data_IF_090911905083
#
_entry.id   IF_090911905083
#
_cell.length_a   1.000
_cell.length_b   1.000
_cell.length_c   1.000
_cell.angle_alpha   90.00
_cell.angle_beta   90.00
_cell.angle_gamma   90.00
#
_symmetry.space_group_name_H-M   'P 1'
#
loop_
_entity.id
_entity.type
_entity.pdbx_description
1 polymer ?
#
# COMPACT_ATOMS: atom_id res chain seq x y z
N UNK A 1 -2.28 -4.33 -4.04
CA UNK A 1 -3.24 -5.28 -3.07
C UNK A 1 -4.64 -4.06 -3.96
N UNK A 2 -5.54 -4.61 -3.95
CA UNK A 2 -6.62 -4.34 -4.60
C UNK A 2 -8.07 -4.06 -3.63
N UNK A 3 -7.77 -3.01 -2.64
CA UNK A 3 -8.54 -2.87 -1.56
C UNK A 3 -10.41 -2.33 -2.46
N UNK A 4 -10.14 -2.05 -3.73
CA UNK A 4 -11.69 -2.37 -4.12
C UNK A 4 -11.88 -3.34 -5.08
N UNK A 5 -12.72 -4.45 -4.68
CA UNK A 5 -13.19 -5.44 -5.40
C UNK A 5 -13.67 -4.27 -7.07
N UNK A 6 -14.21 -3.76 -6.70
CA UNK A 6 -15.11 -2.96 -7.80
C UNK A 6 -13.71 -2.36 -9.13
N UNK A 7 -12.83 -1.57 -8.40
CA UNK A 7 -11.72 -1.26 -9.29
C UNK A 7 -11.25 -2.79 -9.80
N UNK A 8 -10.99 -3.70 -9.20
CA UNK A 8 -10.33 -4.52 -9.78
C UNK A 8 -11.03 -5.25 -11.00
N UNK A 9 -12.60 -5.67 -10.84
CA UNK A 9 -13.81 -6.02 -11.80
C UNK A 9 -13.38 -5.27 -13.10
N UNK A 10 -12.97 -3.80 -12.83
CA UNK A 10 -13.07 -2.77 -14.25
C UNK A 10 -12.07 -3.15 -14.91
N UNK A 11 -11.04 -3.16 -14.24
CA UNK A 11 -9.92 -3.64 -14.54
C UNK A 11 -9.74 -4.76 -15.55
N UNK A 12 -10.95 -5.73 -15.07
CA UNK A 12 -10.65 -6.98 -16.38
C UNK A 12 -11.93 -6.61 -17.67
N UNK A 13 -12.73 -5.77 -17.44
CA UNK A 13 -13.89 -5.37 -18.31
C UNK A 13 -13.59 -4.31 -19.09
N UNK A 14 -12.94 -3.80 -18.49
CA UNK A 14 -13.11 -2.09 -19.13
C UNK A 14 -12.15 -1.31 -19.32
N UNK A 15 -11.25 -0.89 -18.23
CA UNK A 15 -10.13 -0.30 -18.25
C UNK A 15 -9.06 -0.65 -17.50
N UNK A 16 -8.02 -1.75 -17.87
CA UNK A 16 -7.21 -2.85 -17.69
C UNK A 16 -5.84 -1.46 -16.57
N UNK A 17 -5.85 0.02 -16.92
CA UNK A 17 -4.98 0.73 -16.29
C UNK A 17 -5.62 1.54 -15.01
N UNK A 18 -6.96 1.02 -14.74
CA UNK A 18 -7.94 1.52 -13.90
C UNK A 18 -6.96 1.09 -12.20
N UNK A 19 -7.15 2.44 -11.48
CA UNK A 19 -6.25 1.76 -10.21
C UNK A 19 -7.20 2.96 -8.86
N UNK A 20 -8.56 3.44 -9.38
CA UNK A 20 -9.23 4.41 -8.10
C UNK A 20 -9.92 3.34 -7.60
N UNK A 21 -11.17 3.23 -6.67
CA UNK A 21 -12.25 2.85 -6.20
C UNK A 21 -13.10 3.39 -7.47
N UNK A 22 -14.47 2.33 -7.17
CA UNK A 22 -15.33 2.95 -8.45
C UNK A 22 -16.67 3.72 -7.80
N UNK A 23 -16.47 4.30 -6.80
CA UNK A 23 -17.41 4.90 -5.47
C UNK A 23 -17.47 6.04 -6.80
N UNK A 24 -19.40 6.40 -7.11
CA UNK A 24 -19.43 7.95 -7.85
C UNK A 24 -19.17 8.78 -6.94
N UNK A 25 -18.75 9.85 -7.07
CA UNK A 25 -18.20 11.18 -6.57
C UNK A 25 -19.96 12.13 -6.84
N UNK A 26 -20.34 13.23 -5.51
CA UNK A 26 -21.44 13.64 -5.71
C UNK A 26 -21.04 15.19 -6.74
N UNK A 27 -21.47 15.73 -7.90
CA UNK A 27 -21.25 16.88 -8.60
C UNK A 27 -20.00 17.18 -9.23
N UNK A 28 -20.25 15.85 -9.72
CA UNK A 28 -18.99 15.36 -11.04
C UNK A 28 -19.17 14.11 -11.73
N UNK A 29 -18.68 14.12 -12.91
CA UNK A 29 -18.26 12.95 -13.25
C UNK A 29 -17.51 12.09 -13.25
N UNK A 30 -16.43 12.75 -12.77
CA UNK A 30 -15.51 11.55 -12.51
C UNK A 30 -15.58 10.50 -11.22
N UNK A 31 -14.64 9.34 -11.43
CA UNK A 31 -15.35 8.23 -10.63
C UNK A 31 -14.22 8.00 -9.92
N UNK A 32 -14.31 7.76 -8.57
CA UNK A 32 -13.69 7.03 -7.81
C UNK A 32 -12.53 7.55 -6.70
N UNK A 33 -11.96 7.07 -5.99
CA UNK A 33 -11.20 7.85 -5.28
C UNK A 33 -9.65 6.72 -4.76
N UNK A 34 -8.76 7.53 -4.53
CA UNK A 34 -7.50 6.73 -4.62
C UNK A 34 -7.34 6.28 -3.14
N UNK A 35 -7.35 5.13 -2.80
CA UNK A 35 -8.04 4.15 -1.16
C UNK A 35 -6.43 4.91 -0.72
N UNK A 36 -5.13 4.63 -1.14
CA UNK A 36 -4.10 4.65 -0.75
C UNK A 36 -3.55 6.68 -0.22
N UNK A 37 -4.80 7.37 -0.55
CA UNK A 37 -4.42 8.58 -0.34
C UNK A 37 -6.19 9.19 0.51
N UNK A 38 -6.42 8.29 0.94
CA UNK A 38 -7.93 8.57 1.59
C UNK A 38 -7.85 8.24 3.41
N UNK A 39 -6.65 7.72 4.00
CA UNK A 39 -6.56 7.22 5.04
C UNK A 39 -7.02 8.36 5.94
N UNK A 40 -7.44 8.10 7.33
CA UNK A 40 -7.66 9.29 8.15
C UNK A 40 -6.73 10.14 8.61
N UNK A 41 -5.56 9.06 8.80
CA UNK A 41 -4.23 10.13 9.29
C UNK A 41 -3.27 10.62 8.70
N UNK A 42 -3.67 11.99 9.22
CA UNK A 42 -2.73 12.97 8.80
C UNK A 42 -3.08 13.31 6.69
N UNK A 43 -4.44 13.16 6.87
CA UNK A 43 -5.33 13.30 5.65
C UNK A 43 -5.41 15.39 4.99
N UNK A 44 -5.13 15.72 5.90
CA UNK A 44 -4.73 17.57 5.73
C UNK A 44 -3.42 17.83 5.87
N UNK A 45 -2.25 16.78 5.64
CA UNK A 45 -0.87 17.28 5.06
C UNK A 45 -1.24 17.59 3.59
N UNK A 46 -0.38 18.48 3.00
CA UNK A 46 -0.42 18.54 1.65
C UNK A 46 0.87 18.19 1.58
N UNK A 47 1.80 17.06 0.77
CA UNK A 47 2.91 16.88 0.46
C UNK A 47 3.00 17.26 -0.97
N UNK A 48 4.55 17.40 -1.41
CA UNK A 48 5.12 17.99 -2.56
C UNK A 48 3.80 17.46 -3.84
N UNK A 49 4.14 18.65 -4.83
CA UNK A 49 3.57 18.41 -6.01
C UNK A 49 3.36 17.20 -6.82
N UNK A 50 1.85 16.95 -6.75
CA UNK A 50 1.50 15.21 -7.75
C UNK A 50 1.23 14.25 -6.72
N UNK A 51 2.04 14.22 -5.71
CA UNK A 51 1.73 12.81 -4.99
C UNK A 51 0.09 12.84 -4.45
N UNK A 52 -0.39 13.77 -4.20
CA UNK A 52 -2.08 13.98 -3.69
C UNK A 52 -2.44 14.95 -4.58
N UNK A 53 -3.87 14.57 -4.95
CA UNK A 53 -4.81 15.40 -5.68
C UNK A 53 -6.11 16.14 -4.95
N UNK A 54 -6.71 17.38 -4.52
CA UNK A 54 -7.84 17.42 -4.22
C UNK A 54 -8.88 17.33 -5.41
N UNK A 55 -8.36 17.25 -6.93
CA UNK A 55 -9.13 17.16 -8.05
C UNK A 55 -10.01 15.43 -8.39
N UNK A 56 -11.27 15.54 -8.18
CA UNK A 56 -12.04 14.38 -8.51
C UNK A 56 -11.38 13.67 -9.59
N UNK A 57 -11.08 14.35 -10.66
CA UNK A 57 -10.34 13.80 -11.91
C UNK A 57 -9.45 13.18 -12.12
N UNK A 58 -8.36 13.38 -10.81
CA UNK A 58 -7.27 12.78 -10.81
C UNK A 58 -7.06 11.80 -10.25
N UNK A 59 -5.77 10.50 -10.77
CA UNK A 59 -5.25 9.50 -10.10
C UNK A 59 -5.21 9.45 -8.80
N UNK A 60 -4.93 10.52 -7.87
CA UNK A 60 -4.06 10.62 -6.97
C UNK A 60 -5.22 11.32 -5.82
N UNK A 61 -6.54 11.39 -6.40
CA UNK A 61 -7.56 12.07 -5.75
C UNK A 61 -7.24 11.79 -4.14
N UNK A 62 -7.95 12.47 -3.33
CA UNK A 62 -7.27 12.15 -2.22
C UNK A 62 -8.91 11.82 -1.18
N UNK A 63 -10.30 11.56 -1.92
CA UNK A 63 -11.38 12.00 -1.08
C UNK A 63 -12.23 13.32 -1.19
N UNK A 64 -13.01 13.10 -0.56
CA UNK A 64 -13.80 14.66 -0.29
C UNK A 64 -13.29 14.70 2.18
N UNK A 65 -12.89 13.81 2.02
CA UNK A 65 -12.74 14.02 3.58
C UNK A 65 -12.21 12.56 3.65
N UNK A 66 -11.71 13.23 5.27
CA UNK A 66 -10.47 11.22 5.20
C UNK A 66 -11.70 10.65 5.85
N UNK A 67 -11.05 9.53 5.00
CA UNK A 67 -11.46 7.79 5.19
C UNK A 67 -12.77 7.63 4.67
N UNK A 68 -13.51 8.39 3.67
CA UNK A 68 -14.13 8.44 2.93
C UNK A 68 -14.99 7.40 2.14
N UNK A 69 -14.22 6.83 1.57
CA UNK A 69 -15.00 5.74 0.77
C UNK A 69 -15.19 4.00 1.86
N UNK A 70 -15.80 3.43 1.20
CA UNK A 70 -16.19 2.60 2.16
C UNK A 70 -15.59 1.74 2.52
N UNK A 71 -14.35 1.18 1.23
CA UNK A 71 -13.06 0.49 2.02
C UNK A 71 -12.28 0.76 2.49
N UNK A 72 -11.96 2.05 2.94
CA UNK A 72 -10.79 2.69 3.67
C UNK A 72 -12.02 2.07 5.14
N UNK A 73 -12.91 2.87 5.37
CA UNK A 73 -14.02 2.81 6.30
C UNK A 73 -14.07 1.06 7.29
N UNK A 74 -14.08 0.41 6.10
CA UNK A 74 -14.45 -1.17 6.22
C UNK A 74 -12.82 -1.70 7.29
N UNK A 75 -11.50 -1.50 6.45
CA UNK A 75 -10.22 -1.78 6.74
C UNK A 75 -9.93 -1.20 7.87
N UNK A 76 -10.44 0.26 8.16
CA UNK A 76 -10.29 1.29 9.77
C UNK A 76 -11.18 0.35 10.61
N UNK A 77 -12.11 0.22 10.52
CA UNK A 77 -13.10 -0.55 11.18
C UNK A 77 -12.53 -1.76 11.91
N UNK A 78 -12.02 -2.59 11.33
CA UNK A 78 -11.72 -4.46 10.96
C UNK A 78 -10.48 -3.91 11.90
N UNK A 79 -9.61 -2.76 11.62
CA UNK A 79 -8.06 -2.60 11.99
C UNK A 79 -8.15 -2.54 13.70
N UNK A 80 -9.18 -1.32 13.72
CA UNK A 80 -9.65 -1.32 14.97
C UNK A 80 -9.70 -2.20 15.84
N UNK A 81 -11.04 -2.94 15.51
CA UNK A 81 -11.43 -3.87 16.01
C UNK A 81 -10.67 -4.95 16.31
N UNK A 82 -9.45 -5.44 15.86
CA UNK A 82 -8.01 -6.69 16.22
C UNK A 82 -7.02 -5.87 16.92
N UNK A 83 -7.01 -4.36 16.77
CA UNK A 83 -6.09 -3.84 17.86
C UNK A 83 -6.63 -3.85 19.14
N UNK A 84 -8.05 -4.01 19.55
CA UNK A 84 -8.95 -3.86 21.12
C UNK A 84 -8.93 -5.29 21.20
N UNK A 85 -8.62 -6.48 20.29
CA UNK A 85 -8.36 -7.53 20.54
C UNK A 85 -7.64 -7.83 21.73
N UNK A 86 -8.03 -9.23 22.50
CA UNK A 86 -6.60 -9.76 23.18
C UNK A 86 -5.42 -9.84 22.86
N UNK A 87 -5.39 -10.16 21.50
CA UNK A 87 -4.08 -10.59 20.83
C UNK A 87 -3.49 -9.17 20.02
N UNK A 88 -4.31 -8.31 19.90
CA UNK A 88 -4.14 -7.21 19.44
C UNK A 88 -3.71 -7.29 17.42
N UNK A 89 -3.54 -6.48 16.96
CA UNK A 89 -2.23 -6.61 15.63
C UNK A 89 -0.68 -5.66 15.77
N UNK A 90 0.16 -7.03 15.42
CA UNK A 90 1.68 -6.66 15.28
C UNK A 90 1.93 -6.32 14.25
N UNK A 91 1.22 -6.38 13.30
CA UNK A 91 1.85 -6.00 11.80
C UNK A 91 0.75 -5.84 10.91
N UNK A 92 1.33 -5.11 9.95
CA UNK A 92 0.30 -4.52 8.62
C UNK A 92 1.11 -4.67 7.63
N UNK A 93 0.89 -5.49 6.41
CA UNK A 93 1.50 -5.73 5.18
C UNK A 93 0.39 -4.89 4.03
N UNK A 94 1.19 -4.12 3.85
CA UNK A 94 0.50 -3.45 1.96
C UNK A 94 0.76 -3.92 1.17
N UNK A 95 0.74 -4.70 -0.20
CA UNK A 95 1.24 -5.53 -1.39
C UNK A 95 0.97 -4.51 -2.74
N UNK A 96 2.26 -3.27 -2.82
CA UNK A 96 2.02 -2.80 -4.05
C UNK A 96 2.40 -3.43 -5.34
N UNK A 97 2.51 -2.39 -6.42
CA UNK A 97 3.26 -2.79 -7.44
C UNK A 97 3.42 -1.57 -8.46
N UNK A 98 4.44 -1.04 -9.35
CA UNK A 98 5.64 -1.82 -9.26
C UNK A 98 6.89 -0.94 -8.26
N UNK A 99 7.92 -1.72 -8.83
CA UNK A 99 9.54 -1.06 -8.33
C UNK A 99 10.37 -1.96 -7.64
N UNK A 100 9.83 -3.09 -6.84
CA UNK A 100 11.05 -3.84 -6.39
C UNK A 100 11.24 -2.51 -4.60
N UNK A 101 10.31 -3.03 -3.99
CA UNK A 101 10.43 -1.42 -2.98
C UNK A 101 9.82 -1.98 -1.80
N UNK A 102 10.62 -2.20 -0.65
CA UNK A 102 9.96 -2.74 0.57
C UNK A 102 10.01 -0.89 1.53
N UNK A 103 8.46 -0.62 1.52
CA UNK A 103 8.91 0.96 2.08
C UNK A 103 8.37 0.93 3.59
N UNK A 104 8.93 1.74 4.42
CA UNK A 104 8.64 1.68 5.85
C UNK A 104 8.02 3.09 5.88
N UNK A 105 7.36 3.18 7.12
CA UNK A 105 6.32 4.56 7.62
C UNK A 105 8.28 5.86 7.67
N UNK A 106 7.85 6.65 7.69
CA UNK A 106 6.09 7.48 7.10
C UNK A 106 6.11 7.55 5.39
N UNK A 107 5.27 7.60 4.60
CA UNK A 107 5.25 8.63 3.69
C UNK A 107 4.82 9.54 3.45
N UNK A 108 4.43 10.35 4.58
CA UNK A 108 4.10 11.76 4.57
C UNK A 108 4.69 12.90 5.08
N UNK A 109 6.22 12.83 5.75
CA UNK A 109 7.08 13.09 6.48
C UNK A 109 8.38 12.84 6.27
N UNK A 110 9.31 13.78 5.83
CA UNK A 110 10.57 13.56 5.90
C UNK A 110 11.19 13.91 6.69
N UNK A 111 10.97 14.57 7.89
CA UNK A 111 11.57 15.28 9.28
C UNK A 111 11.94 14.37 10.12
N UNK A 112 12.81 14.41 10.37
CA UNK A 112 13.20 13.77 11.64
C UNK A 112 12.62 13.62 12.90
N UNK A 113 11.85 14.69 13.19
CA UNK A 113 11.35 14.39 14.71
C UNK A 113 9.76 14.11 14.30
N UNK A 114 9.30 13.75 12.45
CA UNK A 114 7.78 13.10 13.08
C UNK A 114 7.98 11.88 12.37
N UNK A 115 9.36 10.87 12.20
CA UNK A 115 9.55 9.49 12.20
C UNK A 115 9.73 9.06 13.09
N UNK A 116 8.88 7.30 13.45
CA UNK A 116 8.98 6.50 14.45
C UNK A 116 10.01 6.34 15.52
N UNK A 117 10.01 6.32 16.53
CA UNK A 117 11.08 5.91 17.36
C UNK A 117 11.78 4.59 16.75
N UNK A 118 10.77 3.60 16.28
CA UNK A 118 10.69 1.92 15.29
C UNK A 118 11.17 2.23 14.59
N UNK A 119 11.57 3.15 13.48
CA UNK A 119 12.00 3.24 12.50
C UNK A 119 13.18 2.40 12.19
N UNK A 120 14.40 2.38 13.02
CA UNK A 120 15.34 1.49 13.08
C UNK A 120 15.12 0.04 12.67
N UNK A 121 14.03 -0.71 13.90
CA UNK A 121 13.94 -1.62 13.94
C UNK A 121 12.91 -1.85 12.39
N UNK A 122 12.11 -1.03 11.92
CA UNK A 122 11.78 -1.60 10.26
C UNK A 122 12.17 -1.78 9.48
N UNK A 123 13.38 -1.21 9.17
CA UNK A 123 14.22 -1.31 8.16
C UNK A 123 14.92 -2.23 8.24
N UNK A 124 15.43 -2.47 9.66
CA UNK A 124 16.59 -4.31 10.28
C UNK A 124 15.43 -5.16 9.66
N UNK A 125 14.23 -5.60 9.65
CA UNK A 125 13.05 -6.33 9.37
C UNK A 125 13.03 -6.23 7.84
N UNK A 126 13.10 -4.87 7.55
CA UNK A 126 12.90 -4.85 5.82
C UNK A 126 13.98 -5.15 5.13
N UNK A 127 15.38 -5.44 5.74
CA UNK A 127 16.61 -5.46 5.09
C UNK A 127 16.64 -7.38 4.93
N UNK A 128 15.77 -7.62 6.18
CA UNK A 128 15.84 -9.10 6.07
C UNK A 128 15.14 -9.90 5.02
N UNK A 129 14.15 -9.09 5.13
CA UNK A 129 13.16 -9.56 4.03
C UNK A 129 13.59 -9.26 2.61
N UNK A 130 14.48 -8.08 2.39
CA UNK A 130 15.26 -7.84 0.85
C UNK A 130 16.32 -9.00 0.74
N UNK A 131 16.90 -9.35 1.61
CA UNK A 131 17.65 -10.72 1.30
C UNK A 131 17.21 -12.16 1.56
N UNK A 132 15.98 -12.25 2.08
CA UNK A 132 15.33 -13.20 1.92
C UNK A 132 14.87 -13.30 0.72
N UNK A 133 14.36 -12.28 -0.06
CA UNK A 133 13.48 -12.13 -1.35
C UNK A 133 14.62 -12.58 -2.71
N UNK A 134 16.43 -11.45 -2.19
CA UNK A 134 17.28 -12.57 -3.06
C UNK A 134 17.83 -13.28 -2.74
N UNK A 135 17.67 -14.31 -1.68
CA UNK A 135 18.34 -15.63 -1.48
C UNK A 135 17.57 -16.87 -2.50
N UNK A 136 16.17 -16.41 -2.09
CA UNK A 136 15.12 -17.31 -3.14
C UNK A 136 14.84 -16.96 -4.36
N UNK A 137 14.72 -15.70 -5.22
CA UNK A 137 14.29 -15.14 -6.39
C UNK A 137 15.57 -14.59 -7.18
N UNK A 138 16.77 -14.12 -6.56
CA UNK A 138 17.92 -13.42 -7.15
C UNK A 138 17.31 -11.99 -7.06
N UNK A 139 15.93 -11.69 -7.02
CA UNK A 139 15.99 -10.21 -7.11
C UNK A 139 16.18 -9.17 -5.90
N UNK A 140 16.45 -8.11 -6.41
CA UNK A 140 16.79 -6.87 -5.45
C UNK A 140 15.89 -6.22 -5.17
N UNK A 141 15.71 -5.66 -3.62
CA UNK A 141 14.69 -4.90 -3.23
C UNK A 141 15.61 -3.88 -3.13
N UNK A 142 15.02 -3.05 -2.76
CA UNK A 142 15.80 -1.56 -2.51
C UNK A 142 14.84 -1.51 -1.16
N UNK A 143 15.04 -1.42 0.28
CA UNK A 143 14.47 -0.65 1.15
C UNK A 143 14.66 1.03 1.64
N UNK A 144 13.37 1.39 1.79
CA UNK A 144 13.26 2.97 1.40
C UNK A 144 12.28 3.29 2.77
N UNK A 145 12.45 4.73 3.41
CA UNK A 145 11.62 4.97 4.24
C UNK A 145 10.67 6.04 3.42
N UNK A 146 10.68 6.20 1.69
CA UNK A 146 9.85 7.20 0.71
C UNK A 146 9.54 6.43 -0.15
N UNK A 147 7.95 6.71 0.23
CA UNK A 147 7.20 6.18 -1.23
C UNK A 147 6.01 5.32 -0.94
N UNK A 148 5.91 4.79 0.41
CA UNK A 148 4.73 3.63 0.96
C UNK A 148 4.21 4.65 1.75
N UNK A 149 2.69 5.20 0.95
CA UNK A 149 1.26 5.66 1.98
C UNK A 149 0.82 4.94 2.37
N UNK A 150 1.15 4.34 3.50
CA UNK A 150 0.73 3.20 4.26
C UNK A 150 0.67 3.88 5.84
N UNK A 151 -0.65 4.00 6.32
CA UNK A 151 -0.72 4.77 7.77
C UNK A 151 -1.50 4.35 8.15
N UNK A 152 -0.60 3.43 9.23
CA UNK A 152 -2.20 2.84 10.35
C UNK A 152 -2.68 4.13 10.91
N UNK A 153 -3.49 4.13 11.00
CA UNK A 153 -4.64 5.41 12.14
C UNK A 153 -3.89 4.83 13.26
N UNK A 154 -3.62 6.20 14.06
CA UNK A 154 -3.06 5.98 15.64
C UNK A 154 -3.68 4.65 16.34
N UNK A 155 -3.06 3.46 16.38
CA UNK A 155 -3.18 2.16 17.05
C UNK A 155 -1.91 1.64 17.69
N UNK A 156 -1.82 2.16 19.09
CA UNK A 156 -0.92 2.17 19.31
C UNK A 156 0.29 1.43 18.93
N UNK A 157 1.76 1.42 18.54
CA UNK A 157 2.68 0.72 18.94
C UNK A 157 2.76 -0.59 18.31
N UNK A 158 2.09 -0.36 17.04
CA UNK A 158 2.17 -1.17 16.03
C UNK A 158 3.47 -1.61 15.41
N UNK A 159 4.82 -2.57 15.59
CA UNK A 159 5.77 -3.06 15.84
C UNK A 159 6.21 -3.75 13.99
N UNK A 160 5.67 -2.88 12.71
CA UNK A 160 6.27 -3.24 11.78
C UNK A 160 5.11 -2.94 10.62
N UNK A 161 5.71 -1.74 9.72
CA UNK A 161 5.19 -1.86 8.82
C UNK A 161 5.84 -2.45 7.35
N UNK A 162 5.68 -3.36 6.60
CA UNK A 162 6.24 -3.60 5.65
C UNK A 162 5.50 -3.48 4.38
N UNK A 163 5.15 -2.20 3.71
CA UNK A 163 5.05 -2.90 2.09
C UNK A 163 5.77 -3.61 1.21
N UNK A 164 4.66 -4.88 0.89
CA UNK A 164 5.87 -5.60 -0.02
C UNK A 164 5.36 -5.29 -1.33
N UNK A 165 6.55 -5.01 -2.76
CA UNK A 165 5.83 -4.78 -3.83
C UNK A 165 5.98 -6.87 -4.05
N UNK A 166 4.83 -6.67 -4.85
CA UNK A 166 5.02 -8.39 -5.45
C UNK A 166 6.18 -8.47 -6.91
N UNK A 167 6.54 -9.55 -7.02
CA UNK A 167 7.54 -9.31 -8.19
C UNK A 167 7.38 -9.59 -9.58
N UNK A 168 8.32 -9.22 -10.35
CA UNK A 168 8.15 -8.88 -11.95
C UNK A 168 8.44 -10.44 -12.32
N UNK A 169 7.90 -11.19 -13.17
CA UNK A 169 8.32 -12.22 -14.06
C UNK A 169 8.87 -11.45 -15.74
N UNK A 170 9.58 -12.15 -16.12
CA UNK A 170 10.31 -11.82 -17.40
C UNK A 170 9.49 -11.03 -18.63
N UNK A 171 9.11 -9.45 -18.73
CA UNK A 171 9.61 -8.99 -20.07
C UNK A 171 9.98 -7.68 -19.97
N UNK A 172 11.75 -7.00 -20.02
CA UNK A 172 12.07 -5.49 -20.13
C UNK A 172 10.59 -5.07 -20.55
N UNK A 173 10.52 -3.75 -20.36
CA UNK A 173 9.53 -3.18 -20.89
C UNK A 173 7.88 -2.69 -20.76
N UNK A 174 7.42 -3.53 -19.87
CA UNK A 174 5.61 -4.04 -19.98
C UNK A 174 5.20 -3.17 -19.20
N UNK A 175 5.62 -2.57 -17.59
CA UNK A 175 4.75 -1.91 -16.85
C UNK A 175 3.81 -2.92 -15.77
N UNK A 176 2.55 -2.61 -15.75
CA UNK A 176 1.21 -3.09 -15.14
C UNK A 176 0.57 -4.39 -15.72
N UNK A 177 1.61 -4.68 -16.85
CA UNK A 177 0.47 -5.85 -17.64
C UNK A 177 1.48 -6.90 -17.60
N UNK A 178 1.27 -7.82 -16.64
CA UNK A 178 2.56 -9.49 -16.35
C UNK A 178 1.48 -10.18 -16.39
N UNK A 179 1.90 -11.47 -17.06
CA UNK A 179 1.05 -12.57 -17.29
C UNK A 179 0.55 -13.16 -15.71
N UNK A 180 -0.31 -14.14 -16.07
CA UNK A 180 -0.95 -15.21 -14.65
C UNK A 180 -0.26 -15.49 -14.21
N UNK A 181 0.87 -16.56 -15.20
CA UNK A 181 1.39 -17.60 -14.34
C UNK A 181 2.55 -16.66 -13.60
N UNK A 182 3.15 -16.07 -14.22
CA UNK A 182 3.89 -14.74 -12.83
C UNK A 182 3.74 -14.57 -11.51
N UNK A 183 2.01 -14.70 -11.18
CA UNK A 183 1.76 -14.36 -10.31
C UNK A 183 1.54 -15.09 -9.25
N UNK A 184 1.12 -16.50 -9.61
CA UNK A 184 1.11 -17.26 -8.69
C UNK A 184 2.91 -17.96 -8.03
N UNK A 185 4.20 -17.60 -8.93
CA UNK A 185 5.43 -17.66 -8.43
C UNK A 185 5.74 -16.97 -7.72
N UNK A 186 4.84 -15.74 -7.68
CA UNK A 186 5.41 -14.63 -6.53
C UNK A 186 4.35 -14.89 -5.73
N UNK A 187 3.47 -15.05 -5.71
CA UNK A 187 2.76 -15.37 -4.30
C UNK A 187 3.31 -16.44 -3.42
N UNK A 188 3.02 -17.72 -4.01
CA UNK A 188 4.28 -18.68 -3.08
C UNK A 188 5.40 -18.04 -2.85
N UNK A 189 6.12 -17.46 -3.47
CA UNK A 189 7.73 -17.49 -2.91
C UNK A 189 7.52 -16.51 -1.79
N UNK A 190 6.65 -15.71 -1.76
CA UNK A 190 6.26 -14.98 -0.60
C UNK A 190 5.56 -15.39 0.80
N UNK A 191 4.63 -16.15 0.58
CA UNK A 191 4.34 -17.69 1.55
C UNK A 191 5.43 -18.43 2.09
N UNK A 192 6.24 -19.05 1.59
CA UNK A 192 6.87 -19.89 2.00
C UNK A 192 7.98 -19.63 3.25
N UNK A 193 8.06 -18.31 3.56
CA UNK A 193 8.91 -17.75 4.74
C UNK A 193 8.10 -17.44 6.00
N UNK A 194 6.99 -17.96 5.99
CA UNK A 194 6.22 -18.28 7.36
C UNK A 194 5.76 -19.41 7.96
N UNK A 195 6.25 -20.29 7.24
CA UNK A 195 6.68 -21.72 8.12
C UNK A 195 8.04 -22.23 8.39
N UNK A 196 8.41 -22.09 8.85
CA UNK A 196 10.31 -22.26 9.82
C UNK A 196 10.57 -21.50 10.55
#
# INVERSE_FOLDING_TARGET
TDMSMTGFAYTQTTNRLWRKNRQPRRNTTCIGTDNNRNWNYQWYFEPAEGSVSPDPCSESFKGRCPGDTPENVAVSALSRKLAEGPHGIRSYIDWHSYSQLILTPWGWSCDAADLPATLPRMREVGQGTAAAIKASSGRNYTVDGLGGLVRLARLGDVPLHLDGVVPRHLARGRGFLAPLLALLTGASENAANEAG
#
